data_IF_857965713932
#
_entry.id   IF_857965713932
#
_cell.length_a   1.000
_cell.length_b   1.000
_cell.length_c   1.000
_cell.angle_alpha   90.00
_cell.angle_beta   90.00
_cell.angle_gamma   90.00
#
_symmetry.space_group_name_H-M   'P 1'
#
loop_
_entity.id
_entity.type
_entity.pdbx_description
1 polymer ?
#
# COMPACT_ATOMS: atom_id res chain seq x y z
N UNK A 1 -18.85 8.94 18.74
CA UNK A 1 -18.34 7.42 19.17
C UNK A 1 -19.26 6.10 18.36
N UNK A 2 -20.56 6.39 18.55
CA UNK A 2 -21.11 5.26 17.60
C UNK A 2 -20.60 5.54 15.95
N UNK A 3 -20.65 6.51 15.44
CA UNK A 3 -20.33 7.22 14.08
C UNK A 3 -19.01 6.53 14.17
N UNK A 4 -18.14 7.09 14.51
CA UNK A 4 -16.46 6.13 14.55
C UNK A 4 -16.90 4.75 14.28
N UNK A 5 -17.41 3.49 15.36
CA UNK A 5 -17.17 2.19 15.39
C UNK A 5 -18.10 2.06 13.59
N UNK A 6 -19.31 2.85 13.50
CA UNK A 6 -20.01 2.62 11.63
C UNK A 6 -18.93 2.76 10.77
N UNK A 7 -17.63 3.72 10.55
CA UNK A 7 -16.76 3.93 10.07
C UNK A 7 -16.10 2.74 10.21
N UNK A 8 -15.24 2.22 10.96
CA UNK A 8 -14.26 1.34 11.46
C UNK A 8 -15.35 -0.08 10.61
N UNK A 9 -16.48 -0.40 10.93
CA UNK A 9 -17.51 -1.06 10.17
C UNK A 9 -17.69 -1.12 8.42
N UNK A 10 -17.35 -0.28 8.02
CA UNK A 10 -17.61 0.24 6.54
C UNK A 10 -15.90 -0.34 6.73
N UNK A 11 -15.21 0.41 7.04
CA UNK A 11 -13.56 0.15 6.56
C UNK A 11 -13.41 -1.69 6.60
N UNK A 12 -13.98 -2.27 7.59
CA UNK A 12 -14.30 -3.62 7.81
C UNK A 12 -14.73 -4.38 6.37
N UNK A 13 -15.80 -3.89 6.07
CA UNK A 13 -16.25 -4.28 4.68
C UNK A 13 -15.90 -3.99 3.64
N UNK A 14 -15.47 -3.31 3.58
CA UNK A 14 -14.11 -2.84 2.19
C UNK A 14 -13.12 -3.59 2.09
N UNK A 15 -12.43 -3.63 3.20
CA UNK A 15 -11.24 -5.08 3.28
C UNK A 15 -11.98 -6.30 3.11
N UNK A 16 -13.10 -6.58 3.35
CA UNK A 16 -13.71 -8.44 2.73
C UNK A 16 -13.96 -8.17 1.52
N UNK A 17 -14.53 -6.88 0.95
CA UNK A 17 -14.42 -6.80 -0.33
C UNK A 17 -13.89 -7.04 -1.27
N UNK A 18 -12.26 -6.38 -0.76
CA UNK A 18 -11.24 -6.12 -1.01
C UNK A 18 -10.47 -8.41 -0.74
N UNK A 19 -10.81 -8.63 0.29
CA UNK A 19 -9.89 -10.06 0.33
C UNK A 19 -11.47 -10.97 -0.80
N UNK A 20 -12.41 -10.60 -1.16
CA UNK A 20 -13.76 -11.82 -1.97
C UNK A 20 -12.75 -11.18 -3.39
N UNK A 21 -12.46 -10.23 -3.91
CA UNK A 21 -11.41 -9.90 -4.68
C UNK A 21 -9.96 -10.83 -5.07
N UNK A 22 -8.99 -11.02 -3.89
CA UNK A 22 -8.12 -11.45 -4.54
C UNK A 22 -8.85 -13.15 -4.10
N UNK A 23 -9.97 -13.61 -3.25
CA UNK A 23 -9.73 -15.11 -3.67
C UNK A 23 -10.82 -15.18 -5.27
N UNK A 24 -10.77 -14.05 -5.41
CA UNK A 24 -11.83 -14.13 -7.16
C UNK A 24 -10.90 -14.22 -8.17
N UNK A 25 -9.25 -13.45 -7.69
CA UNK A 25 -8.19 -13.75 -8.73
C UNK A 25 -7.56 -15.10 -8.64
N UNK A 26 -7.44 -15.11 -7.01
CA UNK A 26 -6.42 -16.53 -7.02
C UNK A 26 -7.22 -17.73 -7.48
N UNK A 27 -8.48 -17.74 -8.07
CA UNK A 27 -9.42 -18.79 -9.00
C UNK A 27 -9.17 -18.88 -10.37
N UNK A 28 -8.24 -17.49 -10.83
CA UNK A 28 -7.84 -17.71 -12.33
C UNK A 28 -6.80 -18.40 -12.43
N UNK A 29 -7.07 -18.99 -14.12
CA UNK A 29 -5.55 -19.30 -14.57
C UNK A 29 -4.14 -18.98 -14.70
N UNK A 30 -3.67 -19.63 -14.07
CA UNK A 30 -1.84 -19.08 -14.35
C UNK A 30 -0.88 -18.82 -15.56
N UNK A 31 -1.62 -19.89 -16.67
CA UNK A 31 -0.66 -19.56 -17.75
C UNK A 31 -0.28 -20.86 -17.90
N UNK A 32 0.96 -21.06 -18.94
CA UNK A 32 1.61 -21.72 -19.40
C UNK A 32 2.55 -22.24 -18.02
N UNK A 33 3.13 -23.79 -18.34
CA UNK A 33 4.29 -23.58 -17.13
C UNK A 33 5.70 -22.85 -17.03
N UNK A 34 5.88 -22.17 -18.06
CA UNK A 34 6.71 -21.05 -18.18
C UNK A 34 6.53 -19.77 -17.65
N UNK A 35 5.07 -19.40 -17.84
CA UNK A 35 4.79 -18.01 -17.24
C UNK A 35 5.00 -18.21 -16.07
N UNK A 36 4.47 -19.41 -14.88
CA UNK A 36 4.45 -19.80 -13.66
C UNK A 36 5.84 -19.86 -13.03
N UNK A 37 6.79 -20.34 -14.06
CA UNK A 37 8.51 -19.92 -13.98
C UNK A 37 8.87 -18.67 -13.61
N UNK A 38 8.90 -18.04 -14.47
CA UNK A 38 8.96 -16.36 -14.26
C UNK A 38 8.35 -15.88 -13.41
N UNK A 39 6.88 -16.43 -12.80
CA UNK A 39 6.40 -15.54 -12.18
C UNK A 39 6.76 -16.20 -10.72
N UNK A 40 7.00 -17.16 -10.51
CA UNK A 40 7.99 -17.39 -9.40
C UNK A 40 8.91 -16.70 -8.96
N UNK A 41 10.15 -16.59 -10.09
CA UNK A 41 11.41 -16.01 -10.09
C UNK A 41 10.70 -14.22 -9.78
N UNK A 42 10.25 -13.85 -10.01
CA UNK A 42 10.04 -12.58 -9.68
C UNK A 42 8.92 -12.19 -8.01
N UNK A 43 8.11 -13.24 -8.01
CA UNK A 43 7.62 -13.29 -6.58
C UNK A 43 8.69 -13.21 -5.75
N UNK A 44 9.53 -14.53 -5.80
CA UNK A 44 11.11 -14.65 -5.00
C UNK A 44 11.84 -13.66 -4.57
N UNK A 45 12.45 -12.82 -5.95
CA UNK A 45 12.64 -11.38 -5.96
C UNK A 45 12.05 -10.41 -4.81
N UNK A 46 10.91 -10.24 -5.34
CA UNK A 46 9.64 -9.41 -4.66
C UNK A 46 9.95 -9.35 -3.11
N UNK A 47 9.67 -10.95 -3.06
CA UNK A 47 9.51 -10.82 -1.02
C UNK A 47 11.10 -10.59 -0.84
N UNK A 48 12.03 -10.87 -1.22
CA UNK A 48 13.75 -11.06 -0.70
C UNK A 48 13.75 -9.83 -0.27
N UNK A 49 13.45 -9.06 -1.89
CA UNK A 49 13.68 -7.05 -1.47
C UNK A 49 13.11 -6.73 -0.10
N UNK A 50 11.64 -6.76 0.19
CA UNK A 50 10.87 -6.17 0.81
C UNK A 50 10.64 -6.76 2.27
N UNK A 51 11.11 -8.12 2.91
CA UNK A 51 11.35 -8.36 3.69
C UNK A 51 13.00 -7.91 4.07
N UNK A 52 13.90 -7.79 3.31
CA UNK A 52 15.00 -6.65 3.55
C UNK A 52 14.59 -5.29 3.72
N UNK A 53 14.02 -4.89 2.92
CA UNK A 53 13.48 -3.12 3.66
C UNK A 53 13.27 -3.70 5.18
N UNK A 54 11.92 -4.17 4.96
CA UNK A 54 11.03 -3.79 6.07
C UNK A 54 12.00 -4.37 7.35
N UNK A 55 12.93 -5.22 7.48
CA UNK A 55 14.33 -5.43 8.33
C UNK A 55 14.88 -4.60 8.18
N UNK A 56 15.47 -3.56 7.66
CA UNK A 56 16.53 -2.56 7.59
C UNK A 56 16.15 -1.47 8.33
N UNK A 57 14.58 -1.45 7.93
CA UNK A 57 13.75 -0.37 8.79
C UNK A 57 13.49 -0.12 10.59
N UNK A 58 13.85 -1.83 11.07
CA UNK A 58 13.06 -1.94 12.36
C UNK A 58 14.01 -1.05 13.26
N UNK A 59 15.42 -0.96 13.27
CA UNK A 59 15.85 -0.13 14.22
C UNK A 59 15.60 2.02 13.94
N UNK A 60 15.25 1.75 12.91
CA UNK A 60 14.86 3.62 12.82
C UNK A 60 13.39 3.40 13.58
N UNK A 61 12.57 2.78 13.13
CA UNK A 61 10.77 2.17 13.71
C UNK A 61 11.70 2.30 15.51
N UNK A 62 12.28 1.80 15.97
CA UNK A 62 12.34 1.38 17.67
C UNK A 62 13.27 2.69 17.86
N UNK A 63 14.11 3.41 17.29
CA UNK A 63 14.44 4.65 17.58
C UNK A 63 13.54 5.75 17.83
N UNK A 64 13.16 6.69 16.67
CA UNK A 64 11.74 6.86 16.92
C UNK A 64 10.55 6.69 17.62
N UNK A 65 10.55 5.44 17.88
CA UNK A 65 9.46 5.17 19.42
C UNK A 65 9.95 6.04 20.65
N UNK A 66 11.11 5.09 21.02
CA UNK A 66 11.83 5.74 22.18
C UNK A 66 11.89 7.02 21.74
N UNK A 67 12.08 8.09 20.57
CA UNK A 67 12.30 9.25 20.68
C UNK A 67 10.75 9.72 21.10
N UNK A 68 9.89 9.46 20.41
CA UNK A 68 8.59 10.00 20.48
C UNK A 68 7.82 9.45 21.98
N UNK A 69 8.32 9.08 22.18
CA UNK A 69 7.88 7.87 23.72
C UNK A 69 8.36 9.14 24.69
N UNK A 70 9.40 9.58 24.77
CA UNK A 70 10.16 10.34 25.62
C UNK A 70 9.81 12.22 25.63
N UNK A 71 9.90 12.13 24.66
CA UNK A 71 9.79 13.53 23.99
C UNK A 71 8.56 14.21 23.89
N UNK A 72 7.28 13.70 23.38
CA UNK A 72 6.18 13.79 22.97
C UNK A 72 4.70 13.33 24.05
N UNK A 73 5.14 11.55 24.23
CA UNK A 73 4.42 10.77 25.09
C UNK A 73 4.31 9.51 24.46
N UNK A 74 4.08 8.78 24.95
CA UNK A 74 3.61 7.12 24.81
C UNK A 74 2.83 6.92 24.20
N UNK A 75 1.44 7.88 24.45
CA UNK A 75 0.16 7.55 23.37
C UNK A 75 0.52 7.57 21.75
N UNK A 76 1.24 8.95 21.87
CA UNK A 76 1.47 9.14 20.05
C UNK A 76 2.87 8.18 19.67
N UNK A 77 3.74 8.03 20.85
CA UNK A 77 4.98 6.97 20.37
C UNK A 77 4.09 5.22 19.70
N UNK A 78 2.59 5.10 20.25
CA UNK A 78 1.77 4.04 20.34
C UNK A 78 1.53 3.95 19.08
N UNK A 79 0.79 4.98 19.14
CA UNK A 79 -0.43 5.74 17.68
C UNK A 79 0.90 5.61 16.11
N UNK A 80 2.05 5.32 16.37
CA UNK A 80 3.51 6.10 15.52
C UNK A 80 3.12 4.54 14.82
N UNK A 81 3.53 3.63 15.71
CA UNK A 81 3.63 2.15 16.16
C UNK A 81 2.13 1.78 14.98
N UNK A 82 1.42 2.14 15.52
CA UNK A 82 -0.10 1.63 14.25
C UNK A 82 -0.10 2.03 13.14
N UNK A 83 0.53 3.44 12.69
CA UNK A 83 0.83 4.11 11.63
C UNK A 83 1.95 3.18 10.74
N UNK A 84 2.76 3.09 11.34
CA UNK A 84 4.02 2.06 10.67
C UNK A 84 3.43 0.71 10.15
N UNK A 85 2.45 -0.02 11.58
CA UNK A 85 2.35 -1.35 10.56
C UNK A 85 1.21 -1.29 9.34
N UNK A 86 0.29 -0.04 9.51
CA UNK A 86 -0.75 -0.09 8.83
C UNK A 86 -0.16 0.15 7.71
N UNK A 87 1.02 1.29 6.78
CA UNK A 87 1.42 1.35 6.03
C UNK A 87 2.27 0.26 5.22
N UNK A 88 3.09 -0.52 6.55
CA UNK A 88 3.78 -1.77 5.62
C UNK A 88 2.58 -2.90 5.10
N UNK A 89 1.82 -2.77 6.17
CA UNK A 89 0.41 -3.77 5.92
C UNK A 89 -0.02 -3.54 4.07
N UNK A 90 -0.37 -2.07 3.74
CA UNK A 90 -0.85 -1.47 2.76
C UNK A 90 0.56 -2.24 1.69
N UNK A 91 1.36 -1.89 1.50
CA UNK A 91 2.13 -2.00 0.99
C UNK A 91 2.43 -3.36 0.43
N UNK A 92 3.00 -4.04 1.68
CA UNK A 92 3.13 -5.79 1.58
C UNK A 92 1.73 -6.59 0.92
N UNK A 93 0.20 -5.82 0.98
CA UNK A 93 -0.74 -6.54 0.29
C UNK A 93 -0.82 -5.93 -1.07
N UNK A 94 -0.84 -5.18 -1.49
CA UNK A 94 -0.30 -4.24 -2.32
C UNK A 94 0.51 -5.19 -3.43
N UNK A 95 2.08 -5.30 -3.43
CA UNK A 95 2.86 -6.07 -4.11
C UNK A 95 2.69 -7.35 -3.87
N UNK A 96 1.81 -8.14 -3.05
CA UNK A 96 1.24 -9.38 -2.42
C UNK A 96 0.61 -9.63 -3.72
N UNK A 97 -0.32 -9.16 -4.11
CA UNK A 97 -1.60 -9.16 -5.19
C UNK A 97 -0.95 -8.54 -6.46
N UNK A 98 -0.34 -7.58 -7.09
CA UNK A 98 0.20 -7.32 -8.26
C UNK A 98 1.16 -8.86 -8.68
N UNK A 99 1.79 -9.05 -7.50
CA UNK A 99 2.74 -10.54 -8.09
C UNK A 99 2.00 -11.64 -8.54
N UNK A 100 0.66 -11.67 -8.11
CA UNK A 100 -0.53 -12.41 -8.17
C UNK A 100 -1.17 -12.33 -9.66
N UNK A 101 -1.56 -11.03 -9.29
CA UNK A 101 -2.37 -10.97 -10.63
C UNK A 101 -1.61 -10.49 -12.29
N UNK A 102 -0.11 -10.41 -12.09
CA UNK A 102 0.71 -10.05 -13.46
C UNK A 102 0.76 -11.18 -13.93
N UNK A 103 0.92 -12.49 -13.77
CA UNK A 103 0.92 -13.42 -14.46
C UNK A 103 -0.61 -14.21 -14.78
N UNK A 104 -1.76 -13.73 -14.04
CA UNK A 104 -2.76 -13.98 -14.40
C UNK A 104 -3.47 -13.14 -15.28
N UNK A 105 -3.07 -12.20 -15.33
CA UNK A 105 -3.51 -10.90 -16.75
C UNK A 105 -2.41 -11.25 -17.68
N UNK A 106 -1.64 -11.73 -17.86
CA UNK A 106 -0.77 -12.52 -18.68
C UNK A 106 -1.58 -13.50 -19.52
N UNK A 107 -2.02 -14.89 -18.46
CA UNK A 107 -2.81 -15.91 -19.02
C UNK A 107 -3.72 -15.13 -19.84
N UNK A 108 -5.19 -14.29 -18.77
CA UNK A 108 -5.96 -13.57 -19.50
C UNK A 108 -5.42 -12.66 -21.29
N UNK A 109 -4.53 -12.16 -21.28
CA UNK A 109 -4.32 -11.43 -22.44
C UNK A 109 -4.05 -12.97 -23.88
N UNK A 110 -3.78 -13.77 -23.66
CA UNK A 110 -4.49 -15.19 -24.57
C UNK A 110 -5.71 -14.88 -24.94
N UNK A 111 -6.64 -14.46 -24.29
CA UNK A 111 -8.43 -14.85 -24.56
C UNK A 111 -8.77 -13.38 -25.20
N UNK A 112 -7.69 -12.27 -24.79
CA UNK A 112 -7.96 -11.10 -25.46
C UNK A 112 -7.66 -9.96 -24.62
N UNK A 113 -7.69 -8.77 -24.96
CA UNK A 113 -7.39 -6.89 -23.87
C UNK A 113 -8.65 -6.98 -23.43
N UNK A 114 -9.36 -7.11 -23.23
CA UNK A 114 -10.91 -6.72 -22.43
C UNK A 114 -10.65 -7.80 -21.23
N UNK A 115 -10.48 -8.92 -21.02
CA UNK A 115 -10.34 -9.75 -19.97
C UNK A 115 -8.65 -9.78 -19.45
N UNK A 116 -7.93 -9.31 -20.22
CA UNK A 116 -6.42 -8.93 -19.40
C UNK A 116 -6.80 -7.69 -18.71
N UNK A 117 -7.12 -6.90 -19.45
CA UNK A 117 -7.89 -5.94 -18.75
C UNK A 117 -8.56 -5.58 -17.26
N UNK A 118 -9.61 -6.64 -17.54
CA UNK A 118 -10.59 -6.39 -16.18
C UNK A 118 -9.59 -7.49 -15.36
N UNK A 119 -8.73 -8.44 -15.58
CA UNK A 119 -7.95 -8.99 -14.27
C UNK A 119 -6.93 -7.81 -14.14
N UNK A 120 -6.30 -7.01 -14.29
CA UNK A 120 -5.32 -6.27 -14.26
C UNK A 120 -6.31 -5.08 -13.49
N UNK A 121 -7.13 -4.74 -13.42
CA UNK A 121 -8.31 -3.61 -13.14
C UNK A 121 -8.20 -4.25 -11.80
N UNK A 122 -8.98 -5.13 -11.80
CA UNK A 122 -9.66 -5.75 -10.46
C UNK A 122 -8.34 -6.09 -9.31
N UNK A 123 -6.97 -6.75 -10.14
CA UNK A 123 -5.93 -6.69 -9.51
C UNK A 123 -5.30 -5.18 -8.80
N UNK A 124 -5.51 -4.23 -9.11
CA UNK A 124 -5.35 -2.57 -8.20
C UNK A 124 -6.52 -2.79 -7.49
N UNK A 125 -7.71 -3.04 -7.77
CA UNK A 125 -8.61 -2.19 -7.20
C UNK A 125 -8.89 -3.36 -5.74
N UNK A 126 -8.39 -4.50 -5.59
CA UNK A 126 -7.67 -4.86 -4.34
C UNK A 126 -6.83 -3.94 -3.38
N UNK A 127 -5.59 -3.18 -3.97
CA UNK A 127 -4.75 -2.45 -3.65
C UNK A 127 -5.52 -1.31 -2.66
N UNK A 128 -6.06 -0.25 -3.86
CA UNK A 128 -6.65 0.60 -3.36
C UNK A 128 -7.98 0.58 -2.13
N UNK A 129 -8.79 -0.63 -2.36
CA UNK A 129 -9.59 -1.47 -1.30
C UNK A 129 -8.95 -1.36 0.29
N UNK A 130 -7.50 -1.88 -0.59
CA UNK A 130 -6.77 -2.39 0.91
C UNK A 130 -6.67 -1.01 1.79
N UNK A 131 -6.16 -0.23 1.19
CA UNK A 131 -5.42 1.20 1.93
C UNK A 131 -6.43 2.15 2.19
N UNK A 132 -7.89 1.64 1.69
CA UNK A 132 -8.79 2.60 2.15
C UNK A 132 -9.57 2.28 3.46
N UNK A 133 -9.31 0.84 3.38
CA UNK A 133 -9.82 0.19 4.40
C UNK A 133 -9.22 0.40 5.94
N UNK A 134 -7.94 -0.04 5.52
CA UNK A 134 -6.88 0.00 6.75
C UNK A 134 -6.81 1.35 7.48
N UNK A 135 -6.48 2.53 6.38
CA UNK A 135 -6.66 4.30 6.67
C UNK A 135 -8.44 4.08 7.28
N UNK A 136 -9.10 3.68 7.34
CA UNK A 136 -10.70 3.92 8.56
C UNK A 136 -10.71 3.04 9.31
N UNK A 137 -10.24 2.13 9.69
CA UNK A 137 -9.75 1.47 10.45
C UNK A 137 -9.05 1.97 11.59
N UNK A 138 -7.72 2.14 11.10
CA UNK A 138 -6.62 2.42 11.81
C UNK A 138 -6.76 3.74 12.55
N UNK A 139 -6.89 4.99 11.90
CA UNK A 139 -7.78 5.89 12.63
C UNK A 139 -8.83 6.42 13.37
N UNK A 140 -10.01 5.73 12.90
CA UNK A 140 -11.40 5.32 13.81
C UNK A 140 -10.88 4.45 14.99
N UNK A 141 -10.11 3.39 15.31
CA UNK A 141 -9.58 2.52 16.54
C UNK A 141 -8.70 3.60 17.32
N UNK A 142 -7.00 4.28 16.97
CA UNK A 142 -6.49 5.03 17.31
C UNK A 142 -7.01 6.05 18.23
N UNK A 143 -7.97 6.91 17.22
CA UNK A 143 -9.04 7.54 18.10
C UNK A 143 -10.36 7.59 18.51
N UNK A 144 -11.01 6.44 18.38
CA UNK A 144 -11.80 6.13 19.26
C UNK A 144 -11.31 5.71 20.98
N UNK A 145 -9.83 4.72 20.92
CA UNK A 145 -8.67 4.42 21.84
C UNK A 145 -8.31 5.21 22.50
N UNK A 146 -7.80 6.47 22.13
CA UNK A 146 -7.27 7.60 22.88
C UNK A 146 -7.88 8.59 23.30
N UNK A 147 -9.03 8.84 22.31
CA UNK A 147 -10.12 10.26 22.51
C UNK A 147 -8.90 11.44 21.84
N UNK A 148 -8.02 11.39 21.60
CA UNK A 148 -7.02 12.61 21.29
C UNK A 148 -6.88 12.72 19.91
N UNK A 149 -6.82 14.12 19.23
CA UNK A 149 -6.11 14.36 17.84
C UNK A 149 -5.00 14.18 17.70
N UNK A 150 -4.02 14.87 18.94
CA UNK A 150 -2.71 14.46 19.04
C UNK A 150 -2.11 13.29 18.83
N UNK A 151 -2.83 12.40 19.20
CA UNK A 151 -2.14 11.12 19.17
C UNK A 151 -2.35 10.49 17.59
N UNK A 152 -3.37 11.25 16.62
CA UNK A 152 -3.23 10.63 15.53
C UNK A 152 -1.83 11.52 14.43
N UNK A 153 -1.73 12.64 15.39
CA UNK A 153 -0.17 13.09 14.72
C UNK A 153 0.89 11.85 14.75
N UNK A 154 1.29 10.76 15.33
CA UNK A 154 2.07 9.86 15.54
C UNK A 154 1.50 8.82 14.79
N UNK A 155 0.39 8.55 14.36
CA UNK A 155 0.24 7.60 13.15
C UNK A 155 0.12 8.04 11.99
N UNK A 156 0.02 9.63 11.55
CA UNK A 156 0.68 10.19 10.36
C UNK A 156 2.03 10.16 10.10
N UNK A 157 2.88 10.41 11.00
CA UNK A 157 4.37 10.37 10.95
C UNK A 157 4.59 8.87 10.55
N UNK A 158 4.01 7.90 11.46
CA UNK A 158 4.59 6.71 11.16
C UNK A 158 4.12 6.26 9.44
N UNK A 159 3.17 6.30 9.31
CA UNK A 159 2.75 6.28 7.77
C UNK A 159 3.37 7.11 7.03
N UNK A 160 4.18 7.80 6.96
CA UNK A 160 5.01 8.50 6.28
C UNK A 160 6.34 8.15 6.48
N UNK A 161 6.36 7.96 7.42
CA UNK A 161 8.02 7.24 7.53
C UNK A 161 8.01 5.88 6.32
N UNK A 162 7.03 4.69 6.94
CA UNK A 162 7.62 4.02 5.51
C UNK A 162 6.96 3.99 4.72
N UNK A 163 6.55 5.27 4.32
CA UNK A 163 5.78 5.38 2.82
C UNK A 163 7.54 5.91 2.05
N UNK A 164 8.13 7.21 2.37
CA UNK A 164 9.34 7.45 2.44
C UNK A 164 10.20 6.61 1.86
N UNK A 165 10.41 5.29 3.05
CA UNK A 165 11.45 4.22 2.77
C UNK A 165 11.38 3.42 1.65
N UNK A 166 9.76 2.99 1.54
CA UNK A 166 9.39 2.48 0.31
C UNK A 166 9.38 2.73 -0.97
N UNK A 167 9.29 4.00 -1.33
CA UNK A 167 9.11 5.07 -1.97
C UNK A 167 10.33 4.89 -2.69
N UNK A 168 11.13 5.33 -1.92
CA UNK A 168 13.04 5.81 -2.24
C UNK A 168 13.55 4.39 -2.33
N UNK A 169 13.45 3.56 -1.68
CA UNK A 169 14.18 2.51 -1.71
C UNK A 169 13.54 1.77 -2.65
N UNK A 170 12.51 1.50 -2.74
CA UNK A 170 12.01 0.97 -4.30
C UNK A 170 12.11 1.59 -5.45
N UNK A 171 11.87 2.36 -5.21
CA UNK A 171 12.39 3.99 -6.55
C UNK A 171 13.70 3.46 -7.22
N UNK A 172 14.73 3.30 -5.91
CA UNK A 172 15.96 3.34 -6.74
C UNK A 172 16.07 1.38 -7.52
N UNK A 173 15.68 0.85 -6.80
CA UNK A 173 15.70 -0.63 -7.14
C UNK A 173 14.98 -0.39 -8.78
N UNK A 174 13.32 -0.23 -8.97
CA UNK A 174 12.95 -0.29 -10.23
C UNK A 174 13.97 0.33 -11.24
N UNK A 175 14.12 2.03 -10.89
CA UNK A 175 14.77 2.33 -11.81
C UNK A 175 16.20 2.26 -12.26
N UNK A 176 17.24 1.41 -11.02
CA UNK A 176 18.39 1.19 -11.49
C UNK A 176 17.99 0.31 -12.57
N UNK A 177 17.22 -0.81 -12.41
CA UNK A 177 17.08 -2.51 -13.25
C UNK A 177 16.72 -2.08 -14.45
N UNK A 178 15.43 -1.43 -14.60
CA UNK A 178 14.71 -0.73 -15.31
C UNK A 178 15.52 0.36 -17.09
N UNK A 179 16.12 1.55 -16.30
CA UNK A 179 17.20 1.79 -17.04
C UNK A 179 18.41 1.01 -17.47
N UNK A 180 19.05 0.17 -16.85
CA UNK A 180 19.57 -0.41 -16.99
C UNK A 180 19.46 -2.08 -18.06
N UNK A 181 18.27 -2.61 -17.98
CA UNK A 181 17.95 -3.64 -19.12
C UNK A 181 17.34 -2.59 -20.41
N UNK A 182 16.92 -1.51 -20.16
CA UNK A 182 16.48 -0.57 -21.55
C UNK A 182 17.39 -0.22 -22.62
N UNK A 183 18.56 0.61 -21.86
CA UNK A 183 19.79 1.28 -22.45
C UNK A 183 20.30 -0.43 -23.22
N UNK A 184 20.75 -0.99 -22.41
CA UNK A 184 21.79 -2.16 -23.29
C UNK A 184 21.51 -3.21 -23.91
N UNK A 185 19.68 -3.42 -23.60
CA UNK A 185 18.98 -4.31 -24.20
C UNK A 185 18.59 -3.35 -25.77
N UNK A 186 17.96 -2.48 -25.43
CA UNK A 186 17.38 -2.17 -26.79
C UNK A 186 18.41 -1.06 -27.24
N UNK A 187 19.51 -0.34 -27.37
CA UNK A 187 20.13 0.56 -27.70
C UNK A 187 21.15 0.27 -28.39
N UNK A 188 21.76 -1.04 -26.87
CA UNK A 188 23.43 -1.42 -27.74
C UNK A 188 23.44 -2.46 -27.99
N UNK A 189 22.23 -3.31 -28.08
CA UNK A 189 22.12 -4.90 -28.48
C UNK A 189 21.00 -5.06 -29.87
N UNK A 190 20.29 -4.12 -29.74
CA UNK A 190 18.96 -4.35 -30.57
C UNK A 190 18.12 -5.39 -30.41
N UNK A 191 17.95 -5.69 -28.97
CA UNK A 191 17.10 -6.77 -29.24
C UNK A 191 15.77 -6.17 -27.98
N UNK A 192 15.06 -7.02 -28.01
CA UNK A 192 13.67 -6.16 -27.91
C UNK A 192 13.45 -5.82 -26.45
N UNK A 193 12.60 -5.10 -25.63
CA UNK A 193 12.25 -5.10 -24.33
C UNK A 193 11.40 -6.33 -23.38
N UNK A 194 11.89 -6.39 -22.44
CA UNK A 194 11.81 -7.94 -21.51
C UNK A 194 12.27 -9.13 -21.95
N UNK A 195 13.31 -9.09 -23.37
CA UNK A 195 13.90 -9.94 -24.21
C UNK A 195 14.62 -11.53 -22.50
N UNK A 196 14.03 -12.44 -22.63
CA UNK A 196 14.82 -13.01 -21.79
C UNK A 196 16.47 -13.33 -21.58
N UNK A 197 17.10 -12.98 -22.57
CA UNK A 197 18.56 -13.15 -22.54
C UNK A 197 19.23 -11.77 -22.40
N UNK A 198 18.14 -10.43 -21.82
CA UNK A 198 18.96 -9.76 -20.72
C UNK A 198 19.19 -10.29 -19.41
N UNK A 199 19.74 -10.19 -18.57
CA UNK A 199 20.00 -10.61 -17.34
C UNK A 199 19.47 -9.28 -16.20
N UNK A 200 18.81 -8.25 -16.70
CA UNK A 200 18.32 -7.23 -15.78
C UNK A 200 16.48 -7.25 -15.70
N UNK A 201 16.37 -8.04 -16.56
CA UNK A 201 14.42 -8.57 -16.95
C UNK A 201 13.76 -8.58 -15.88
N UNK A 202 14.10 -9.63 -15.07
CA UNK A 202 13.91 -10.00 -13.46
C UNK A 202 14.08 -9.29 -12.83
N UNK A 203 15.07 -8.63 -12.56
CA UNK A 203 15.59 -7.54 -11.37
C UNK A 203 14.29 -6.23 -11.76
N UNK A 204 14.04 -5.85 -13.02
CA UNK A 204 12.90 -4.76 -14.06
C UNK A 204 11.29 -5.00 -13.33
N UNK A 205 11.44 -6.38 -13.57
CA UNK A 205 9.88 -6.45 -13.35
C UNK A 205 9.98 -6.84 -11.77
N UNK A 206 10.84 -7.32 -10.75
CA UNK A 206 11.14 -7.14 -9.59
C UNK A 206 10.82 -5.88 -9.00
N UNK A 207 11.31 -4.97 -9.24
CA UNK A 207 11.26 -3.52 -9.73
C UNK A 207 9.82 -2.74 -9.30
N UNK A 208 9.28 -2.79 -10.77
CA UNK A 208 7.56 -2.49 -10.83
C UNK A 208 6.92 -3.55 -9.96
N UNK A 209 6.65 -4.31 -8.90
CA UNK A 209 6.07 -4.81 -7.26
C UNK A 209 6.35 -4.32 -6.48
N UNK A 210 8.10 -3.89 -6.04
CA UNK A 210 8.36 -3.40 -5.17
C UNK A 210 8.36 -1.90 -4.92
N UNK A 211 8.59 -1.17 -5.96
CA UNK A 211 8.46 -0.02 -5.84
C UNK A 211 6.99 0.73 -6.16
N UNK A 212 6.94 0.28 -7.86
CA UNK A 212 5.67 0.91 -8.22
C UNK A 212 4.62 0.19 -7.91
N UNK A 213 4.28 -1.17 -7.36
CA UNK A 213 3.66 -1.35 -6.39
C UNK A 213 3.29 -1.51 -4.56
N UNK A 214 4.66 -1.67 -4.14
CA UNK A 214 4.54 -1.63 -2.85
C UNK A 214 4.43 -0.27 -2.40
N UNK A 215 5.52 0.68 -2.92
CA UNK A 215 6.05 1.96 -2.62
C UNK A 215 5.06 2.83 -2.58
N UNK A 216 4.36 2.70 -4.10
CA UNK A 216 2.94 3.45 -4.32
C UNK A 216 1.39 3.28 -3.31
N UNK A 217 1.37 2.04 -3.26
CA UNK A 217 0.44 1.69 -1.72
C UNK A 217 0.67 2.06 -0.47
N UNK A 218 2.01 2.14 -0.23
CA UNK A 218 2.12 2.76 1.18
C UNK A 218 2.21 4.53 1.22
N UNK A 219 2.20 4.97 0.22
CA UNK A 219 2.46 6.32 -0.44
C UNK A 219 1.10 6.67 -0.64
N UNK A 220 -0.03 5.99 -1.05
CA UNK A 220 -1.46 6.78 -0.63
C UNK A 220 -2.19 6.34 0.25
N UNK A 221 -1.80 5.10 1.17
CA UNK A 221 -2.11 5.19 2.07
C UNK A 221 -1.95 6.66 3.22
N UNK A 222 -0.82 6.57 3.07
CA UNK A 222 -0.12 8.11 3.76
C UNK A 222 -0.10 9.18 3.34
N UNK A 223 -0.61 9.57 2.28
CA UNK A 223 -1.57 10.75 1.48
C UNK A 223 -2.95 10.84 2.03
N UNK A 224 -3.77 9.74 2.64
CA UNK A 224 -4.83 9.43 2.83
C UNK A 224 -5.25 9.71 4.05
N UNK A 225 -3.94 8.55 4.85
CA UNK A 225 -4.71 9.39 6.14
C UNK A 225 -4.04 10.09 7.13
N UNK A 226 -2.90 10.98 6.44
CA UNK A 226 -2.33 12.46 6.81
C UNK A 226 -3.55 13.63 6.45
N UNK A 227 -4.09 13.15 5.14
CA UNK A 227 -5.39 14.54 4.71
C UNK A 227 -6.63 14.10 5.51
N UNK A 228 -6.76 12.73 6.22
CA UNK A 228 -7.76 13.00 6.49
C UNK A 228 -7.60 13.45 8.21
N UNK A 229 -6.71 13.21 8.78
CA UNK A 229 -6.08 13.42 10.24
C UNK A 229 -6.27 15.27 10.32
N UNK A 230 -5.37 15.74 9.03
CA UNK A 230 -5.41 17.31 9.10
C UNK A 230 -6.92 17.88 9.04
N UNK A 231 -7.65 17.32 8.11
CA UNK A 231 -9.16 17.32 7.91
C UNK A 231 -9.97 17.42 9.60
N UNK A 232 -9.30 16.65 9.78
CA UNK A 232 -10.03 16.44 11.73
C UNK A 232 -9.43 17.19 12.33
N UNK A 233 -8.09 17.59 12.78
CA UNK A 233 -7.62 19.04 13.06
C UNK A 233 -8.17 19.99 12.94
N UNK A 234 -8.22 20.33 11.68
CA UNK A 234 -9.00 21.84 11.28
C UNK A 234 -10.64 21.29 11.67
N UNK A 235 -11.33 20.42 11.70
CA UNK A 235 -12.64 19.97 12.23
C UNK A 235 -12.90 20.80 13.62
N UNK A 236 -11.99 20.23 14.30
CA UNK A 236 -11.53 20.51 16.01
C UNK A 236 -11.49 22.10 15.99
N UNK A 237 -11.15 22.40 15.46
CA UNK A 237 -9.99 24.03 15.34
C UNK A 237 -10.59 24.96 14.89
N UNK A 238 -11.07 25.13 13.70
CA UNK A 238 -11.52 25.81 12.96
C UNK A 238 -13.60 25.59 13.22
N UNK A 239 -13.42 24.47 13.01
CA UNK A 239 -15.25 24.37 12.86
C UNK A 239 -15.57 23.49 14.46
N UNK A 240 -14.81 24.26 15.57
CA UNK A 240 -15.05 23.66 17.20
C UNK A 240 -16.87 24.11 17.68
N UNK A 241 -17.59 24.79 17.23
CA UNK A 241 -19.12 25.20 17.48
C UNK A 241 -19.97 23.74 17.32
N UNK A 242 -19.36 23.05 16.18
CA UNK A 242 -20.13 21.66 15.79
C UNK A 242 -19.38 20.09 16.50
N UNK A 243 -18.40 20.35 17.35
CA UNK A 243 -18.04 19.61 17.73
C UNK A 243 -17.71 18.30 17.38
N UNK A 244 -17.93 16.94 17.90
CA UNK A 244 -17.71 15.77 17.09
C UNK A 244 -17.91 15.47 15.77
N UNK A 245 -18.80 16.31 15.30
CA UNK A 245 -19.54 15.99 13.97
C UNK A 245 -18.49 16.68 12.88
N UNK A 246 -17.96 17.87 13.17
CA UNK A 246 -16.65 18.36 12.17
C UNK A 246 -15.60 17.67 12.33
N UNK A 247 -15.41 16.62 13.36
CA UNK A 247 -14.33 15.92 13.91
C UNK A 247 -14.05 14.60 13.11
N UNK A 248 -15.52 13.94 13.03
CA UNK A 248 -15.98 12.60 12.03
C UNK A 248 -16.17 13.17 10.89
N UNK A 249 -16.30 14.23 10.26
CA UNK A 249 -17.01 14.23 8.94
C UNK A 249 -15.76 14.18 7.54
N UNK A 250 -14.64 13.93 7.85
CA UNK A 250 -13.25 13.75 6.74
C UNK A 250 -13.54 12.14 6.48
N UNK A 251 -13.99 11.39 8.15
CA UNK A 251 -13.92 9.72 8.17
C UNK A 251 -15.09 9.59 7.40
N UNK A 252 -16.11 10.47 7.25
CA UNK A 252 -17.69 9.94 6.78
C UNK A 252 -17.34 10.18 5.33
N UNK A 253 -16.76 11.00 5.05
CA UNK A 253 -16.64 11.19 3.18
C UNK A 253 -15.71 10.21 2.44
N UNK A 254 -14.87 9.61 3.69
CA UNK A 254 -14.00 8.31 3.21
C UNK A 254 -14.48 6.80 3.19
N UNK A 255 -15.53 7.09 4.35
CA UNK A 255 -16.65 5.84 4.02
C UNK A 255 -17.66 6.15 3.04
N UNK A 256 -17.90 6.96 2.83
CA UNK A 256 -18.76 7.21 1.36
C UNK A 256 -18.30 7.10 0.69
N UNK A 257 -17.08 7.34 0.53
CA UNK A 257 -16.33 7.03 -1.27
C UNK A 257 -15.67 6.06 -1.15
N UNK A 258 -15.82 5.22 -0.32
CA UNK A 258 -14.88 3.88 -0.28
C UNK A 258 -16.22 2.77 -0.67
N UNK A 259 -17.91 3.07 -0.55
CA UNK A 259 -18.91 2.58 -0.92
C UNK A 259 -19.05 2.54 -2.09
N UNK A 260 -18.84 4.33 -2.71
CA UNK A 260 -19.39 4.49 -4.27
C UNK A 260 -18.79 3.90 -5.37
N UNK A 261 -16.82 3.94 -4.56
CA UNK A 261 -15.92 3.24 -5.39
C UNK A 261 -16.14 1.87 -5.98
#
# INVERSE_FOLDING_TARGET
MNGLIAVAAIGALVLAFAAYLIFWLMRLQKGTPKMQEISAAIREGANAYLKKQYVTLVPFVVILFAVIGLAIGWQVAIAFVCGVICSALAGYIGMTVSVRANVRTAAAAQEGLSKALEVAFKGGEVTGLALVGLGLIGVSAVYTYFGSLSVLVGFGLGASLISLFARVGGGIFTKAADVGADLVGKIEKGIPEDDPRNPAVIADNVGDNVGDCAGMAADLFESYVVTIIAAMLLGATVLSAYGLQAVELPLWIGAVGAIAA
#
